data_IF_634670857736
#
_entry.id   IF_634670857736
#
_cell.length_a   1.000
_cell.length_b   1.000
_cell.length_c   1.000
_cell.angle_alpha   90.00
_cell.angle_beta   90.00
_cell.angle_gamma   90.00
#
_symmetry.space_group_name_H-M   'P 1'
#
loop_
_entity.id
_entity.type
_entity.pdbx_description
1 polymer ?
#
# COMPACT_ATOMS: atom_id res chain seq x y z
N UNK A 1 9.64 6.29 -13.28
CA UNK A 1 11.00 5.67 -12.92
C UNK A 1 11.64 5.86 -11.41
N UNK A 2 11.81 5.33 -10.49
CA UNK A 2 11.91 5.44 -9.18
C UNK A 2 13.45 5.14 -8.87
N UNK A 3 13.96 6.51 -8.72
CA UNK A 3 16.04 5.86 -8.47
C UNK A 3 15.72 7.03 -7.31
N UNK A 4 15.96 6.60 -5.82
CA UNK A 4 16.38 7.03 -5.03
C UNK A 4 17.63 7.22 -4.87
N UNK A 5 18.31 8.37 -4.50
CA UNK A 5 20.04 8.43 -4.37
C UNK A 5 20.01 7.66 -3.32
N UNK A 6 21.36 6.81 -3.82
CA UNK A 6 22.16 5.59 -3.02
C UNK A 6 22.01 6.23 -1.47
N UNK A 7 21.86 4.97 -0.81
CA UNK A 7 21.53 5.32 1.19
C UNK A 7 22.43 6.10 1.35
N UNK A 8 23.67 5.89 1.10
CA UNK A 8 25.50 6.25 1.21
C UNK A 8 25.05 7.55 1.15
N UNK A 9 24.44 8.48 -0.34
CA UNK A 9 24.67 9.39 -0.46
C UNK A 9 23.29 10.48 0.23
N UNK A 10 22.29 9.91 0.46
CA UNK A 10 21.69 10.43 1.12
C UNK A 10 20.67 9.40 2.31
N UNK A 11 21.37 9.19 3.34
CA UNK A 11 21.21 8.59 4.67
C UNK A 11 19.86 9.22 4.93
N UNK A 12 19.62 10.75 5.05
CA UNK A 12 18.06 11.33 5.82
C UNK A 12 17.02 10.56 5.17
N UNK A 13 17.10 9.98 3.56
CA UNK A 13 16.03 9.70 3.22
C UNK A 13 15.84 7.81 3.47
N UNK A 14 16.55 7.68 4.23
CA UNK A 14 16.03 5.73 4.47
C UNK A 14 16.44 5.95 5.81
N UNK A 15 15.28 5.12 6.20
CA UNK A 15 15.10 4.15 7.85
C UNK A 15 15.23 2.50 7.77
N UNK A 16 15.73 2.35 9.36
CA UNK A 16 16.39 0.71 9.21
C UNK A 16 14.66 0.50 9.70
N UNK A 17 14.43 -0.89 8.80
CA UNK A 17 13.61 -1.46 9.55
C UNK A 17 13.75 -2.89 10.04
N UNK A 18 13.50 -2.59 11.48
CA UNK A 18 13.49 -3.90 12.09
C UNK A 18 12.86 -5.21 12.00
N UNK A 19 11.54 -4.99 11.50
CA UNK A 19 10.53 -5.97 10.68
C UNK A 19 11.22 -6.99 9.76
N UNK A 20 11.68 -5.63 9.06
CA UNK A 20 12.32 -6.82 7.59
C UNK A 20 14.15 -6.43 7.49
N UNK A 21 14.96 -6.15 8.87
CA UNK A 21 16.08 -6.48 8.75
C UNK A 21 17.12 -5.67 7.46
N UNK A 22 16.62 -4.68 6.60
CA UNK A 22 17.18 -3.47 5.87
C UNK A 22 16.38 -2.02 5.75
N UNK A 23 17.15 -0.91 5.09
CA UNK A 23 16.92 0.18 5.15
C UNK A 23 15.56 0.36 4.11
N UNK A 24 14.32 1.66 3.88
CA UNK A 24 13.76 1.57 3.77
C UNK A 24 13.63 2.92 3.18
N UNK A 25 13.15 3.56 1.80
CA UNK A 25 12.72 4.55 1.86
C UNK A 25 11.52 5.73 2.61
N UNK A 26 12.05 6.17 3.16
CA UNK A 26 11.00 6.82 4.02
C UNK A 26 9.96 8.01 3.30
N UNK A 27 8.63 7.78 3.77
CA UNK A 27 7.64 8.28 3.66
C UNK A 27 7.17 8.09 2.30
N UNK A 28 7.42 6.97 1.72
CA UNK A 28 7.19 6.70 0.17
C UNK A 28 5.24 6.66 0.30
N UNK A 29 5.03 5.50 1.06
CA UNK A 29 3.36 4.62 1.05
C UNK A 29 2.44 5.74 2.39
N UNK A 30 1.80 5.91 2.10
CA UNK A 30 0.16 5.92 2.85
C UNK A 30 -0.53 5.38 3.02
N UNK A 31 -0.71 4.55 3.45
CA UNK A 31 -2.13 3.65 3.80
C UNK A 31 -3.19 4.35 5.06
N UNK A 32 -4.35 4.60 4.72
CA UNK A 32 -5.33 5.64 5.38
C UNK A 32 -6.77 4.87 5.21
N UNK A 33 -7.24 4.35 6.27
CA UNK A 33 -8.73 3.82 6.62
C UNK A 33 -9.66 4.99 7.00
N UNK A 34 -10.82 5.71 6.06
CA UNK A 34 -11.46 6.44 6.10
C UNK A 34 -13.25 6.03 6.18
N UNK A 35 -13.85 6.26 7.38
CA UNK A 35 -14.96 6.19 7.29
C UNK A 35 -15.68 7.12 6.19
N UNK A 36 -17.43 6.67 6.21
CA UNK A 36 -18.16 7.44 5.09
C UNK A 36 -18.18 8.57 5.03
N UNK A 37 -17.86 9.46 6.22
CA UNK A 37 -18.04 10.67 6.39
C UNK A 37 -16.35 11.94 6.08
N UNK A 38 -16.06 10.84 4.94
CA UNK A 38 -14.18 11.16 5.29
C UNK A 38 -13.17 11.58 6.28
N UNK A 39 -13.78 11.14 7.69
CA UNK A 39 -12.85 11.06 8.63
C UNK A 39 -11.90 9.46 8.60
N UNK A 40 -10.67 9.89 8.76
CA UNK A 40 -9.84 8.84 9.25
C UNK A 40 -10.34 7.94 10.35
N UNK A 41 -10.46 7.00 10.04
CA UNK A 41 -10.75 5.54 11.08
C UNK A 41 -9.15 5.34 11.71
N UNK A 42 -8.77 5.09 10.54
CA UNK A 42 -7.19 4.31 11.12
C UNK A 42 -6.06 5.06 10.30
N UNK A 43 -4.66 5.27 10.57
CA UNK A 43 -3.98 5.73 10.04
C UNK A 43 -2.91 4.23 9.90
N UNK A 44 -1.98 3.94 8.79
CA UNK A 44 -1.18 3.05 8.44
C UNK A 44 -0.10 3.51 9.01
N UNK A 45 0.95 2.59 9.92
CA UNK A 45 2.21 3.25 10.52
C UNK A 45 3.26 2.44 9.42
N UNK A 46 2.88 1.71 8.43
CA UNK A 46 4.05 1.27 7.67
C UNK A 46 3.81 2.54 6.30
N UNK A 47 5.03 3.30 6.67
CA UNK A 47 5.48 4.44 5.15
C UNK A 47 6.65 4.45 4.33
N UNK A 48 7.81 3.46 5.04
CA UNK A 48 9.00 3.45 4.37
C UNK A 48 8.78 1.80 3.80
N UNK A 49 9.70 1.64 2.44
CA UNK A 49 9.74 0.77 1.65
C UNK A 49 10.87 0.44 1.21
N UNK A 50 12.02 -0.68 1.03
CA UNK A 50 12.67 -1.07 0.16
C UNK A 50 12.02 -0.91 -1.16
N UNK A 51 13.14 -0.10 -1.94
CA UNK A 51 12.75 0.10 -3.53
C UNK A 51 13.41 -0.89 -4.68
N UNK A 52 12.35 -2.27 -4.78
CA UNK A 52 13.11 -3.24 -5.83
C UNK A 52 12.57 -3.86 -7.29
N UNK A 53 13.09 -4.02 -7.72
CA UNK A 53 12.75 -4.46 -9.06
C UNK A 53 11.90 -6.34 -9.10
N UNK A 54 11.14 -6.43 -8.08
CA UNK A 54 10.46 -8.25 -8.11
C UNK A 54 9.90 -8.59 -9.55
N UNK A 55 9.00 -7.72 -9.97
CA UNK A 55 8.10 -8.44 -10.76
C UNK A 55 8.44 -7.34 -12.35
N UNK A 56 8.38 -8.10 -13.37
CA UNK A 56 8.12 -7.25 -14.62
C UNK A 56 6.92 -6.96 -15.09
N UNK A 57 6.09 -6.21 -15.27
CA UNK A 57 4.97 -5.69 -15.71
C UNK A 57 4.94 -5.17 -17.03
N UNK A 58 5.88 -4.81 -17.55
CA UNK A 58 6.18 -4.70 -18.99
C UNK A 58 7.04 -5.19 -19.85
N UNK A 59 6.56 -5.00 -21.21
CA UNK A 59 7.32 -6.05 -22.31
C UNK A 59 7.65 -5.52 -23.18
N UNK A 60 9.15 -4.69 -23.78
CA UNK A 60 9.07 -4.10 -25.04
C UNK A 60 10.84 -4.09 -25.58
N UNK A 61 11.31 -3.61 -26.65
CA UNK A 61 12.75 -3.15 -26.77
C UNK A 61 13.34 -2.56 -25.74
N UNK A 62 12.91 -1.69 -25.06
CA UNK A 62 13.69 -0.60 -24.30
C UNK A 62 12.76 -0.69 -23.01
N UNK A 63 12.67 -1.58 -22.13
CA UNK A 63 12.27 -2.35 -20.99
C UNK A 63 13.43 -3.06 -20.58
N UNK A 64 13.72 -3.16 -19.80
CA UNK A 64 14.89 -4.08 -19.27
C UNK A 64 14.28 -5.31 -18.19
N UNK A 65 14.63 -6.31 -19.09
CA UNK A 65 14.54 -8.14 -18.92
C UNK A 65 15.01 -8.37 -17.68
N UNK A 66 15.97 -8.07 -17.07
CA UNK A 66 16.46 -8.21 -15.91
C UNK A 66 16.45 -6.79 -14.43
N UNK A 67 16.24 -7.81 -13.57
CA UNK A 67 15.89 -6.97 -12.02
C UNK A 67 17.75 -6.26 -12.00
N UNK A 68 17.20 -4.96 -11.36
CA UNK A 68 19.13 -4.42 -11.62
C UNK A 68 18.73 -4.03 -9.92
N UNK A 69 17.84 -3.65 -9.22
CA UNK A 69 17.95 -3.19 -8.25
C UNK A 69 17.05 -3.84 -6.71
N UNK A 70 17.40 -3.95 -5.86
CA UNK A 70 17.74 -4.59 -4.33
C UNK A 70 17.41 -3.45 -3.43
N UNK A 71 17.12 -4.29 -2.35
CA UNK A 71 17.01 -3.14 -1.01
C UNK A 71 18.69 -3.26 -0.61
N UNK A 72 19.86 -3.38 -1.27
CA UNK A 72 21.00 -3.14 -0.70
C UNK A 72 20.92 -1.83 -2.19
N UNK A 73 20.87 -1.70 -3.35
CA UNK A 73 20.78 -0.83 -4.09
C UNK A 73 19.65 -0.61 -4.56
N UNK A 74 18.65 0.26 -3.92
CA UNK A 74 17.30 0.73 -4.26
C UNK A 74 16.89 1.11 -5.59
N UNK A 75 15.64 1.33 -6.29
CA UNK A 75 15.11 1.43 -7.47
C UNK A 75 14.26 0.60 -7.73
N UNK A 76 13.65 1.23 -9.20
CA UNK A 76 12.40 0.44 -9.73
C UNK A 76 12.94 0.98 -11.44
N UNK A 77 13.34 0.06 -11.81
CA UNK A 77 13.06 0.70 -13.79
C UNK A 77 11.88 0.81 -14.45
N UNK A 78 12.09 1.35 -15.10
CA UNK A 78 10.87 1.19 -16.16
C UNK A 78 10.44 -0.22 -16.68
N UNK A 79 9.24 -0.43 -16.25
CA UNK A 79 8.45 -1.81 -16.58
C UNK A 79 8.57 -2.59 -16.07
N UNK A 80 9.22 -2.51 -14.77
CA UNK A 80 8.88 -3.20 -13.40
C UNK A 80 8.25 -2.82 -12.28
N UNK A 81 8.13 -3.52 -11.16
CA UNK A 81 6.93 -3.16 -9.72
C UNK A 81 7.79 -3.79 -8.59
N UNK A 82 7.44 -3.05 -8.05
CA UNK A 82 7.87 -3.95 -6.35
C UNK A 82 6.42 -4.13 -6.13
N UNK A 83 7.03 -5.80 -5.64
CA UNK A 83 5.50 -6.57 -5.08
C UNK A 83 6.02 -6.90 -3.90
N UNK A 84 5.04 -6.08 -2.31
CA UNK A 84 5.17 -6.47 -1.05
C UNK A 84 3.80 -7.94 -0.82
N UNK A 85 4.50 -9.14 -0.91
CA UNK A 85 3.08 -9.96 -0.45
C UNK A 85 2.58 -9.33 1.33
N UNK A 86 1.86 -10.06 1.67
CA UNK A 86 0.93 -9.92 2.46
C UNK A 86 1.34 -10.99 3.60
N UNK A 87 2.24 -11.75 2.87
CA UNK A 87 3.04 -12.41 4.65
C UNK A 87 4.13 -11.62 5.01
N UNK A 88 4.23 -10.61 4.71
CA UNK A 88 5.49 -9.63 5.15
C UNK A 88 5.11 -8.94 6.34
N UNK A 89 5.80 -9.17 7.52
CA UNK A 89 5.34 -8.84 8.91
C UNK A 89 5.34 -6.93 8.91
N UNK A 90 4.62 -6.28 9.32
CA UNK A 90 4.26 -5.22 10.40
C UNK A 90 3.44 -4.14 8.70
N UNK A 91 3.17 -5.13 7.52
CA UNK A 91 2.30 -4.17 6.39
C UNK A 91 1.06 -4.49 6.49
N UNK A 92 0.56 -3.82 7.93
CA UNK A 92 -1.22 -3.56 7.96
C UNK A 92 -2.02 -3.06 8.57
N UNK A 93 -2.69 -2.73 8.67
CA UNK A 93 -3.77 -1.88 9.57
C UNK A 93 -4.54 -2.39 10.56
N UNK A 94 -4.00 -1.75 11.26
CA UNK A 94 -4.70 -2.41 12.84
C UNK A 94 -6.18 -1.53 12.86
N UNK A 95 -7.01 -2.43 13.31
CA UNK A 95 -8.62 -2.35 12.98
C UNK A 95 -9.06 -2.82 14.30
N UNK A 96 -7.82 -3.01 15.63
CA UNK A 96 -9.00 -3.68 16.86
C UNK A 96 -9.84 -2.70 17.34
N UNK A 97 -9.78 -1.60 17.12
CA UNK A 97 -10.56 -0.41 17.84
C UNK A 97 -12.02 -0.07 16.94
N UNK A 98 -12.49 -0.04 15.75
CA UNK A 98 -12.81 0.24 14.77
C UNK A 98 -14.23 -0.37 14.78
N UNK A 99 -15.59 0.33 14.44
CA UNK A 99 -16.90 -0.02 14.62
C UNK A 99 -16.90 -1.26 13.23
N UNK A 100 -17.39 -1.95 13.65
CA UNK A 100 -17.85 -3.30 12.63
C UNK A 100 -19.32 -3.41 11.93
N UNK A 101 -19.29 -4.45 10.85
CA UNK A 101 -20.40 -4.45 10.30
C UNK A 101 -21.24 -2.84 9.51
N UNK A 102 -20.16 -2.52 8.82
CA UNK A 102 -20.28 -1.22 7.86
C UNK A 102 -18.96 -1.24 7.08
N UNK A 103 -19.43 -0.44 5.93
CA UNK A 103 -18.62 0.12 5.14
C UNK A 103 -17.42 1.27 5.69
N UNK A 104 -16.33 1.36 4.82
CA UNK A 104 -14.91 1.84 5.05
C UNK A 104 -14.51 2.41 3.64
N UNK A 105 -13.56 3.51 3.69
CA UNK A 105 -12.96 3.94 2.23
C UNK A 105 -11.54 3.50 2.26
N UNK A 106 -11.00 2.43 1.98
CA UNK A 106 -9.55 1.98 2.51
C UNK A 106 -8.79 3.33 1.03
N UNK A 107 -7.95 3.92 1.35
CA UNK A 107 -6.75 4.47 0.48
C UNK A 107 -5.28 4.29 0.67
N UNK A 108 -5.09 3.33 -0.87
CA UNK A 108 -3.09 3.82 -0.69
C UNK A 108 -2.80 4.93 -1.45
N UNK A 109 -1.62 5.52 -1.31
CA UNK A 109 -1.11 6.20 -1.92
C UNK A 109 0.50 6.42 -1.86
N UNK A 110 1.34 6.50 -3.08
CA UNK A 110 2.32 6.45 -3.21
C UNK A 110 2.84 7.95 -3.43
N UNK A 111 4.44 7.95 -3.25
CA UNK A 111 5.28 9.25 -3.18
C UNK A 111 5.05 10.02 -2.48
N UNK A 112 4.22 10.18 -1.20
CA UNK A 112 3.30 11.20 -0.70
C UNK A 112 4.25 12.45 -0.34
N UNK A 113 5.43 12.20 0.37
CA UNK A 113 6.21 13.23 0.44
C UNK A 113 6.73 14.01 -0.59
N UNK A 114 6.60 13.02 -1.97
CA UNK A 114 7.31 14.15 -3.08
C UNK A 114 8.98 13.74 -3.26
N UNK A 115 9.26 13.38 -2.51
CA UNK A 115 10.85 12.97 -2.29
C UNK A 115 11.32 12.21 -4.03
N UNK A 116 10.47 11.56 -4.50
CA UNK A 116 10.69 11.22 -5.78
C UNK A 116 10.60 11.92 -6.77
N UNK A 117 10.69 12.33 -8.08
CA UNK A 117 10.54 13.29 -9.12
C UNK A 117 9.72 11.94 -10.05
N UNK A 118 8.71 12.19 -10.58
CA UNK A 118 7.42 11.42 -11.28
C UNK A 118 7.36 12.36 -13.13
N UNK A 119 6.86 11.50 -13.79
CA UNK A 119 6.51 11.88 -15.23
C UNK A 119 4.78 13.35 -14.56
N UNK A 120 4.33 12.16 -13.70
CA UNK A 120 3.20 12.42 -13.30
C UNK A 120 2.52 12.32 -11.77
N UNK A 121 1.86 13.25 -11.02
CA UNK A 121 1.57 12.96 -9.78
C UNK A 121 0.42 12.63 -9.03
N UNK A 122 -0.41 12.03 -10.71
CA UNK A 122 -1.83 12.39 -10.56
C UNK A 122 -2.40 10.98 -10.10
N UNK A 123 -1.57 9.98 -9.72
CA UNK A 123 -1.80 8.95 -10.30
C UNK A 123 -1.31 8.10 -9.33
N UNK A 124 -1.12 8.69 -8.30
CA UNK A 124 -0.14 7.75 -7.10
C UNK A 124 -1.48 7.39 -6.27
N UNK A 125 -2.30 8.01 -5.75
CA UNK A 125 -3.66 7.33 -4.93
C UNK A 125 -4.72 6.26 -5.77
N UNK A 126 -5.01 5.56 -4.94
CA UNK A 126 -6.42 4.54 -5.25
C UNK A 126 -6.78 4.31 -4.05
N UNK A 127 -8.45 4.63 -4.13
CA UNK A 127 -9.42 4.59 -3.18
C UNK A 127 -9.86 3.41 -3.22
N UNK A 128 -10.58 1.94 -2.48
CA UNK A 128 -11.53 1.32 -3.04
C UNK A 128 -12.53 0.96 -1.49
N UNK A 129 -13.67 1.04 -1.45
CA UNK A 129 -14.50 0.31 -0.64
C UNK A 129 -14.27 -1.17 0.37
N UNK A 130 -13.91 -0.81 1.53
CA UNK A 130 -13.89 -2.10 2.51
C UNK A 130 -14.94 -2.50 3.11
N UNK A 131 -15.81 -3.53 3.87
CA UNK A 131 -16.54 -3.83 4.21
C UNK A 131 -15.91 -4.22 5.47
N UNK A 132 -16.04 -4.11 6.77
CA UNK A 132 -15.17 -4.43 7.59
C UNK A 132 -16.16 -5.66 8.60
N UNK A 133 -16.21 -6.81 8.71
CA UNK A 133 -17.81 -7.42 9.31
C UNK A 133 -17.22 -8.03 10.99
N UNK A 134 -18.03 -8.34 11.43
CA UNK A 134 -17.46 -8.50 13.25
C UNK A 134 -17.71 -10.04 13.21
N UNK A 135 -16.07 -10.42 13.52
CA UNK A 135 -15.25 -11.32 13.61
C UNK A 135 -15.87 -12.54 14.28
N UNK A 136 -16.75 -13.60 14.80
CA UNK A 136 -16.91 -13.94 15.71
C UNK A 136 -15.91 -14.57 16.57
N UNK A 137 -15.82 -14.47 17.70
CA UNK A 137 -14.48 -15.01 18.71
C UNK A 137 -13.94 -16.22 18.32
N UNK A 138 -15.04 -17.12 18.15
CA UNK A 138 -14.94 -18.66 17.87
C UNK A 138 -14.77 -19.11 16.34
N UNK A 139 -13.49 -18.25 15.77
CA UNK A 139 -13.32 -18.64 14.25
C UNK A 139 -11.68 -19.53 14.28
N UNK A 140 -12.09 -20.72 14.01
CA UNK A 140 -10.95 -21.38 13.56
C UNK A 140 -9.85 -20.32 12.80
N UNK A 141 -8.31 -20.67 13.26
CA UNK A 141 -7.11 -20.23 13.23
C UNK A 141 -6.61 -19.73 12.11
N UNK A 142 -7.39 -20.39 10.93
CA UNK A 142 -7.00 -20.01 9.34
C UNK A 142 -7.82 -19.02 9.20
N UNK A 143 -6.88 -18.27 8.77
CA UNK A 143 -7.12 -17.03 7.91
C UNK A 143 -8.29 -16.73 6.81
N UNK A 144 -10.08 -16.58 6.61
CA UNK A 144 -10.89 -16.37 5.69
C UNK A 144 -10.34 -15.74 4.57
N UNK A 145 -10.49 -16.13 3.24
CA UNK A 145 -10.50 -15.04 1.84
C UNK A 145 -11.64 -14.29 2.22
N UNK A 146 -10.96 -12.60 2.42
CA UNK A 146 -12.12 -11.45 2.45
C UNK A 146 -13.51 -11.59 1.52
N UNK A 147 -13.43 -12.77 0.70
CA UNK A 147 -14.51 -12.63 -0.71
C UNK A 147 -15.67 -14.12 -0.43
N UNK A 148 -14.77 -14.83 0.53
CA UNK A 148 -15.55 -16.02 1.02
C UNK A 148 -16.67 -15.03 2.64
N UNK A 149 -16.03 -14.21 3.07
CA UNK A 149 -16.83 -13.77 4.11
C UNK A 149 -17.88 -13.12 3.65
N UNK A 150 -17.80 -12.15 2.86
CA UNK A 150 -18.67 -11.48 2.49
C UNK A 150 -19.48 -12.11 1.48
N UNK A 151 -19.43 -13.29 0.94
CA UNK A 151 -20.55 -13.97 0.77
C UNK A 151 -21.01 -14.87 1.91
N UNK A 152 -20.17 -15.14 3.00
CA UNK A 152 -20.78 -16.09 4.38
C UNK A 152 -22.15 -14.82 4.94
N UNK A 153 -21.51 -13.56 4.97
CA UNK A 153 -22.54 -12.29 5.46
C UNK A 153 -24.01 -12.07 3.97
N UNK A 154 -24.13 -12.48 3.06
CA UNK A 154 -24.41 -11.82 2.33
C UNK A 154 -24.34 -10.22 1.58
N UNK A 155 -22.82 -9.82 1.70
CA UNK A 155 -23.11 -8.36 1.55
C UNK A 155 -22.56 -8.49 0.02
N UNK A 156 -23.00 -7.43 -0.65
CA UNK A 156 -22.75 -8.08 -2.25
C UNK A 156 -21.72 -6.56 -2.06
N UNK A 157 -20.74 -6.91 -3.08
CA UNK A 157 -19.81 -5.52 -3.54
C UNK A 157 -20.55 -4.78 -4.33
N UNK A 158 -22.13 -4.61 -4.74
CA UNK A 158 -22.96 -3.71 -5.50
C UNK A 158 -23.51 -2.99 -4.49
N UNK A 159 -23.82 -3.60 -2.80
CA UNK A 159 -23.81 -2.21 -2.25
C UNK A 159 -22.73 -1.39 -1.40
N UNK A 160 -21.48 -1.32 -2.15
CA UNK A 160 -20.28 -0.94 -1.63
C UNK A 160 -20.76 0.37 -2.19
N UNK A 161 -20.07 1.88 -1.40
CA UNK A 161 -20.53 2.98 -2.06
C UNK A 161 -19.62 3.59 -2.93
N UNK A 162 -20.47 4.64 -3.37
CA UNK A 162 -19.14 5.23 -4.74
C UNK A 162 -18.20 5.90 -4.10
N UNK A 163 -17.06 5.94 -5.12
CA UNK A 163 -15.58 6.29 -4.32
C UNK A 163 -15.83 7.86 -5.15
N UNK A 164 -16.97 8.82 -4.57
CA UNK A 164 -16.90 10.21 -4.84
C UNK A 164 -15.61 11.36 -4.13
N UNK A 165 -14.46 11.00 -3.85
CA UNK A 165 -14.09 11.54 -3.43
C UNK A 165 -12.31 11.87 -4.36
N UNK A 166 -12.89 12.93 -5.10
CA UNK A 166 -11.72 13.54 -5.58
C UNK A 166 -10.28 12.90 -5.08
N UNK A 167 -9.56 12.75 -6.05
CA UNK A 167 -7.95 12.22 -5.07
C UNK A 167 -7.70 13.56 -4.94
N UNK A 168 -7.09 13.47 -3.72
CA UNK A 168 -6.40 14.21 -2.99
C UNK A 168 -5.03 15.46 -3.81
N UNK A 169 -5.82 16.23 -4.53
CA UNK A 169 -4.85 17.38 -5.34
C UNK A 169 -4.32 18.11 -4.67
N UNK A 170 -4.05 18.13 -3.28
CA UNK A 170 -3.48 18.95 -2.44
C UNK A 170 -1.85 18.45 -1.64
N UNK A 171 -1.46 17.16 -1.85
CA UNK A 171 0.09 16.71 -1.79
C UNK A 171 0.93 16.86 -2.60
#
# INVERSE_FOLDING_TARGET
>A
MFYPPAASGAPQLFEYSPCHAHFHFDGFALFNLYDLNSVIAVKGGKRGYCMEDTVQTMFGHHIPCKNKYDCTNQGIQPGWADLYPNVLDCQWLDITGISKEKWYIYEICSNVDRKLHEASNTNDCKRFPVYIPEVPFALNTTPLKYADVLKQRNISEQTAPSIDLEPDTNL
#
